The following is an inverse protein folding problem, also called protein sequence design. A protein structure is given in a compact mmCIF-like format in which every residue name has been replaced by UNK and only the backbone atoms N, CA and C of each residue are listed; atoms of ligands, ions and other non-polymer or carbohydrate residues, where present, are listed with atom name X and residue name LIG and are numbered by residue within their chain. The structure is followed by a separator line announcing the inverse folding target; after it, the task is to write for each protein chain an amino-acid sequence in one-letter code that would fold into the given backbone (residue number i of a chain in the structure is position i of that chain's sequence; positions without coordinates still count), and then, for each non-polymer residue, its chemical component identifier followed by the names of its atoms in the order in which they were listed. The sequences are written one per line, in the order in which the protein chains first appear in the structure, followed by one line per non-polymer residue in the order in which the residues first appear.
data_IF_378410298225
#
_entry.id   IF_378410298225
#
_cell.length_a   1.000
_cell.length_b   1.000
_cell.length_c   1.000
_cell.angle_alpha   90.00
_cell.angle_beta   90.00
_cell.angle_gamma   90.00
#
_symmetry.space_group_name_H-M   'P 1'
#
loop_
_entity.id
_entity.type
_entity.pdbx_description
1 polymer ?
#
# COMPACT_ATOMS: atom_id res chain seq x y z
N UNK A 1 18.34 5.31 16.92
CA UNK A 1 18.75 6.62 17.74
C UNK A 1 18.34 7.72 17.98
N UNK A 2 17.33 8.31 16.79
CA UNK A 2 16.46 9.70 16.62
C UNK A 2 15.42 9.11 17.68
N UNK A 3 15.27 8.06 17.43
CA UNK A 3 13.73 8.24 18.44
C UNK A 3 13.78 7.83 19.59
N UNK A 4 14.84 7.36 20.33
CA UNK A 4 15.36 7.39 21.57
C UNK A 4 15.46 8.41 22.22
N UNK A 5 15.91 9.43 21.37
CA UNK A 5 16.43 10.85 21.34
C UNK A 5 14.89 12.01 21.64
N UNK A 6 14.09 11.39 20.45
CA UNK A 6 13.04 12.57 21.37
C UNK A 6 12.22 11.69 22.53
N UNK A 7 12.28 10.27 22.84
CA UNK A 7 12.00 10.01 23.53
C UNK A 7 12.19 10.24 25.31
N UNK A 8 13.43 10.49 25.05
CA UNK A 8 14.01 10.96 26.88
C UNK A 8 13.56 12.20 26.93
N UNK A 9 13.34 13.48 25.52
CA UNK A 9 13.39 15.05 26.09
C UNK A 9 12.40 15.03 26.74
N UNK A 10 12.53 15.65 27.66
CA UNK A 10 11.21 16.22 28.78
C UNK A 10 10.66 16.56 28.34
N UNK A 11 9.20 16.07 28.21
CA UNK A 11 7.64 16.33 27.61
C UNK A 11 7.24 17.33 28.64
N UNK A 12 7.34 17.87 29.58
CA UNK A 12 6.82 18.64 30.63
C UNK A 12 7.41 20.38 30.59
N UNK A 13 8.74 20.15 30.32
CA UNK A 13 9.31 21.08 30.26
C UNK A 13 9.46 22.63 29.60
N UNK A 14 8.69 22.79 29.24
CA UNK A 14 7.79 24.23 28.38
C UNK A 14 7.17 25.29 28.81
N UNK A 15 7.07 25.76 30.01
CA UNK A 15 6.34 26.89 30.90
C UNK A 15 6.24 28.11 30.32
N UNK A 16 5.74 28.42 28.72
CA UNK A 16 6.25 29.56 28.26
C UNK A 16 4.97 29.54 26.78
N UNK A 17 3.68 30.52 27.42
CA UNK A 17 3.35 31.00 26.41
C UNK A 17 2.79 30.11 24.92
N UNK A 18 3.46 29.18 24.57
CA UNK A 18 3.06 28.36 23.75
C UNK A 18 1.68 27.91 23.28
N UNK A 19 1.14 27.26 22.25
CA UNK A 19 -0.24 26.35 22.02
C UNK A 19 0.48 24.81 22.74
N UNK A 20 -1.23 24.51 23.68
CA UNK A 20 -0.99 23.35 24.45
C UNK A 20 -0.74 22.76 23.78
N UNK A 21 -0.33 21.00 24.23
CA UNK A 21 0.13 20.12 23.18
C UNK A 21 -1.62 19.36 23.02
N UNK A 22 -2.54 19.39 24.15
CA UNK A 22 -3.63 19.40 23.55
C UNK A 22 -4.29 20.01 22.33
N UNK A 23 -4.52 21.01 22.66
CA UNK A 23 -4.82 22.46 21.20
C UNK A 23 -4.36 22.09 20.15
N UNK A 24 -2.92 21.72 20.03
CA UNK A 24 -2.21 20.79 18.74
C UNK A 24 -2.89 19.72 18.42
N UNK A 25 -3.09 18.77 19.29
CA UNK A 25 -3.58 17.67 18.81
C UNK A 25 -5.33 17.79 18.37
N UNK A 26 -5.99 18.84 18.87
CA UNK A 26 -7.41 19.06 18.93
C UNK A 26 -8.09 19.92 17.49
N UNK A 27 -6.69 20.38 16.92
CA UNK A 27 -6.91 21.10 15.48
C UNK A 27 -6.60 19.82 14.85
N UNK A 28 -5.25 19.13 15.17
CA UNK A 28 -5.26 18.12 14.17
C UNK A 28 -6.40 16.76 14.09
N UNK A 29 -6.89 16.70 14.86
CA UNK A 29 -8.15 15.63 14.78
C UNK A 29 -8.87 16.28 14.35
N UNK A 30 -9.20 17.57 13.85
CA UNK A 30 -10.38 18.28 13.49
C UNK A 30 -10.12 18.45 11.76
N UNK A 31 -8.67 18.61 11.47
CA UNK A 31 -8.62 18.85 10.07
C UNK A 31 -8.45 17.72 9.76
N UNK A 32 -8.30 16.24 10.66
CA UNK A 32 -7.99 14.73 9.71
C UNK A 32 -9.88 14.39 9.91
N UNK A 33 -10.56 14.97 10.82
CA UNK A 33 -11.62 14.50 10.90
C UNK A 33 -12.75 15.13 9.65
N UNK A 34 -12.46 16.16 9.24
CA UNK A 34 -12.96 17.34 7.53
C UNK A 34 -12.66 15.86 6.91
N UNK A 35 -10.99 15.48 6.24
CA UNK A 35 -10.51 14.73 5.35
C UNK A 35 -11.21 13.55 5.30
N UNK A 36 -11.78 13.07 6.44
CA UNK A 36 -11.98 11.70 6.74
C UNK A 36 -13.17 11.29 5.85
N UNK A 37 -12.72 10.40 5.06
CA UNK A 37 -14.03 9.83 4.34
C UNK A 37 -15.26 9.15 4.86
N UNK A 38 -16.21 9.34 4.02
CA UNK A 38 -17.46 8.67 4.56
C UNK A 38 -17.05 7.34 4.86
N UNK A 39 -18.17 6.57 6.01
CA UNK A 39 -18.49 5.22 5.98
C UNK A 39 -18.93 4.47 5.07
N UNK A 40 -18.40 3.13 4.16
CA UNK A 40 -19.09 2.23 3.42
C UNK A 40 -20.09 1.94 3.48
N UNK A 41 -21.38 2.40 2.74
CA UNK A 41 -22.42 1.74 2.81
C UNK A 41 -22.85 0.16 2.30
N UNK A 42 -23.15 -0.46 3.35
CA UNK A 42 -23.18 -1.94 2.80
C UNK A 42 -24.07 -2.29 1.52
N UNK A 43 -24.89 -1.97 1.49
CA UNK A 43 -26.23 -2.40 -0.01
C UNK A 43 -25.47 -1.66 -0.79
N UNK A 44 -24.56 -0.34 -1.10
CA UNK A 44 -24.15 0.27 -1.91
C UNK A 44 -22.58 -0.65 -2.80
N UNK A 45 -21.86 -1.48 -2.01
CA UNK A 45 -20.88 -2.59 -1.74
C UNK A 45 -21.47 -3.15 -2.34
N UNK A 46 -22.21 -3.95 -1.68
CA UNK A 46 -22.97 -5.38 -2.31
C UNK A 46 -23.62 -5.05 -3.64
N UNK A 47 -24.18 -3.82 -4.70
CA UNK A 47 -24.52 -3.77 -5.48
C UNK A 47 -23.98 -3.39 -6.39
N UNK A 48 -22.25 -2.57 -6.41
CA UNK A 48 -21.31 -2.35 -7.10
C UNK A 48 -20.85 -3.85 -7.07
N UNK A 49 -20.71 -4.91 -6.39
CA UNK A 49 -19.96 -5.76 -6.47
C UNK A 49 -20.81 -6.92 -7.32
N UNK A 50 -22.04 -6.71 -7.27
CA UNK A 50 -22.97 -7.57 -7.88
C UNK A 50 -23.30 -7.24 -9.60
N UNK A 51 -22.61 -6.13 -9.86
CA UNK A 51 -22.47 -5.28 -11.00
C UNK A 51 -21.03 -6.38 -11.70
N UNK A 52 -20.30 -6.71 -10.78
CA UNK A 52 -18.95 -7.12 -11.26
C UNK A 52 -18.53 -8.63 -11.41
N UNK A 53 -19.70 -9.13 -10.93
CA UNK A 53 -20.24 -10.59 -10.83
C UNK A 53 -19.64 -11.51 -9.66
N UNK A 54 -21.09 -11.49 -9.14
CA UNK A 54 -20.67 -11.73 -6.98
C UNK A 54 -19.54 -12.95 -6.78
N UNK A 55 -19.97 -14.16 -7.66
CA UNK A 55 -18.73 -15.15 -7.44
C UNK A 55 -17.82 -15.09 -7.67
N UNK A 56 -17.23 -13.72 -8.30
CA UNK A 56 -15.86 -14.23 -8.84
C UNK A 56 -15.01 -14.04 -7.75
N UNK A 57 -13.83 -14.79 -7.26
CA UNK A 57 -13.04 -14.87 -6.87
C UNK A 57 -12.35 -13.32 -6.61
N UNK A 58 -11.72 -12.50 -7.40
CA UNK A 58 -11.70 -11.04 -6.86
C UNK A 58 -12.94 -10.07 -6.04
N UNK A 59 -13.93 -10.44 -6.60
CA UNK A 59 -14.80 -9.47 -5.56
C UNK A 59 -15.29 -10.19 -4.12
N UNK A 60 -15.15 -11.38 -4.17
CA UNK A 60 -15.17 -12.08 -2.67
C UNK A 60 -13.59 -11.00 -1.94
N UNK A 61 -12.23 -11.03 -2.48
CA UNK A 61 -11.05 -10.70 -2.03
C UNK A 61 -11.17 -8.47 -1.97
N UNK A 62 -12.33 -8.29 -3.19
CA UNK A 62 -12.39 -7.08 -2.84
C UNK A 62 -13.70 -6.30 -1.29
N UNK A 63 -14.22 -7.32 -1.74
CA UNK A 63 -14.98 -7.34 -0.40
C UNK A 63 -14.66 -7.28 0.93
N UNK A 64 -13.47 -8.26 1.36
CA UNK A 64 -13.17 -8.21 2.61
C UNK A 64 -11.71 -7.27 2.89
N UNK A 65 -11.42 -6.73 1.52
CA UNK A 65 -10.31 -5.95 1.46
C UNK A 65 -11.49 -4.13 1.88
N UNK A 66 -12.49 -3.94 1.51
CA UNK A 66 -13.47 -2.48 2.11
C UNK A 66 -14.03 -3.09 2.85
N UNK A 67 -14.21 -4.10 3.75
CA UNK A 67 -14.64 -4.47 5.26
C UNK A 67 -13.57 -4.06 6.09
N UNK A 68 -12.37 -4.30 5.69
CA UNK A 68 -11.48 -3.79 6.20
C UNK A 68 -10.57 -2.61 6.65
N UNK A 69 -10.78 -1.27 5.34
CA UNK A 69 -10.85 -0.24 5.38
C UNK A 69 -12.23 0.01 6.36
N UNK A 70 -13.11 -0.70 6.05
CA UNK A 70 -14.00 0.34 7.08
C UNK A 70 -14.05 -0.12 8.54
N UNK A 71 -13.32 -0.82 8.80
CA UNK A 71 -13.05 -1.15 10.20
C UNK A 71 -11.89 0.25 10.88
N UNK A 72 -10.80 0.68 9.77
CA UNK A 72 -9.80 1.16 10.30
C UNK A 72 -10.83 2.75 9.90
N UNK A 73 -11.61 3.01 9.15
CA UNK A 73 -11.92 3.96 9.31
C UNK A 73 -12.81 4.58 10.19
N UNK A 74 -13.58 3.01 10.92
CA UNK A 74 -14.57 3.68 11.84
C UNK A 74 -13.59 3.98 13.51
N UNK A 75 -12.74 3.07 13.52
CA UNK A 75 -11.89 2.85 14.51
C UNK A 75 -10.68 4.29 14.63
N UNK A 76 -10.60 5.08 13.32
CA UNK A 76 -10.06 6.23 13.29
C UNK A 76 -10.95 7.52 13.76
N UNK A 77 -11.91 7.39 13.07
CA UNK A 77 -13.31 8.33 13.36
C UNK A 77 -13.71 8.10 14.75
N UNK A 78 -13.72 6.96 15.78
CA UNK A 78 -14.36 7.44 16.39
C UNK A 78 -12.85 7.83 17.92
N UNK A 79 -11.70 7.51 17.61
CA UNK A 79 -10.48 7.98 18.12
C UNK A 79 -10.58 9.48 18.21
N UNK A 80 -10.92 9.69 17.03
CA UNK A 80 -10.78 11.52 16.94
C UNK A 80 -11.52 12.06 17.55
N UNK A 81 -12.71 11.73 17.97
CA UNK A 81 -14.04 12.33 18.03
C UNK A 81 -14.09 12.48 19.63
N UNK A 82 -13.65 11.20 20.52
CA UNK A 82 -13.68 10.77 21.89
C UNK A 82 -12.34 11.41 22.11
N UNK A 83 -11.00 11.60 21.17
CA UNK A 83 -10.04 12.13 21.98
C UNK A 83 -10.43 14.07 21.66
N UNK A 84 -10.96 14.47 21.16
CA UNK A 84 -11.63 15.96 20.99
C UNK A 84 -12.34 16.19 22.80
N UNK A 85 -13.52 15.51 22.47
CA UNK A 85 -14.35 15.32 23.98
C UNK A 85 -13.60 15.21 25.19
N UNK A 86 -12.78 14.22 25.76
CA UNK A 86 -11.44 13.89 26.34
C UNK A 86 -10.55 15.39 26.30
N UNK A 87 -10.33 16.06 25.36
CA UNK A 87 -9.21 17.17 25.48
C UNK A 87 -10.45 18.29 26.11
N UNK A 88 -11.61 18.29 25.88
CA UNK A 88 -12.67 18.95 26.10
C UNK A 88 -13.04 19.02 27.56
N UNK A 89 -12.66 17.63 28.14
CA UNK A 89 -13.17 17.18 29.20
C UNK A 89 -14.39 16.68 29.70
N UNK A 90 -15.10 16.73 28.74
CA UNK A 90 -16.08 15.88 28.35
C UNK A 90 -16.40 14.18 28.50
N UNK A 91 -15.17 13.69 28.34
CA UNK A 91 -15.01 12.30 28.39
C UNK A 91 -14.05 12.13 28.97
N UNK A 92 -13.15 10.94 29.90
CA UNK A 92 -12.38 10.72 31.00
C UNK A 92 -11.26 10.33 29.40
N UNK A 93 -9.99 10.54 29.89
CA UNK A 93 -8.67 10.15 29.09
C UNK A 93 -8.06 9.61 29.61
N UNK A 94 -8.86 8.15 28.33
CA UNK A 94 -8.45 6.35 28.50
C UNK A 94 -6.90 6.37 27.95
N UNK A 95 -6.26 5.36 28.90
CA UNK A 95 -4.67 4.92 28.36
C UNK A 95 -5.01 5.16 26.54
N UNK A 96 -5.61 4.47 25.65
CA UNK A 96 -5.89 4.51 24.34
C UNK A 96 -5.71 5.81 23.82
N UNK A 97 -6.48 6.56 24.58
CA UNK A 97 -6.97 8.51 23.78
C UNK A 97 -5.15 9.22 24.33
N UNK A 98 -5.10 8.69 25.46
CA UNK A 98 -3.34 9.34 26.18
C UNK A 98 -2.48 8.85 24.83
N UNK A 99 -2.55 7.25 24.72
CA UNK A 99 -1.36 7.18 23.52
C UNK A 99 -1.73 7.54 22.42
N UNK A 100 -2.89 7.77 21.55
CA UNK A 100 -3.34 8.38 20.55
C UNK A 100 -2.42 9.96 20.58
N UNK A 101 -3.08 10.68 21.68
CA UNK A 101 -2.83 12.45 21.85
C UNK A 101 -0.94 12.33 21.98
N UNK A 102 -0.36 11.51 22.28
CA UNK A 102 1.14 11.33 23.01
C UNK A 102 1.23 11.07 20.77
N UNK A 103 1.14 10.22 20.55
CA UNK A 103 1.66 9.35 19.54
C UNK A 103 1.46 10.71 18.22
N UNK A 104 0.25 11.27 18.14
CA UNK A 104 -0.27 12.59 17.17
C UNK A 104 0.27 13.92 16.98
N UNK A 105 0.52 13.81 18.86
CA UNK A 105 1.65 15.22 18.84
C UNK A 105 3.38 15.07 18.29
N UNK A 106 3.77 13.70 18.37
CA UNK A 106 4.81 13.42 18.19
C UNK A 106 4.60 13.07 16.52
N UNK A 107 3.90 13.21 16.04
CA UNK A 107 3.93 13.10 14.31
C UNK A 107 3.82 11.03 14.01
N UNK A 108 3.62 10.44 14.90
CA UNK A 108 3.48 9.15 15.18
C UNK A 108 2.25 8.81 14.47
N UNK A 109 2.02 7.35 14.24
CA UNK A 109 0.82 6.91 14.17
C UNK A 109 0.28 6.17 15.76
N UNK A 110 -0.70 6.11 16.22
CA UNK A 110 -1.39 5.62 17.40
C UNK A 110 -1.19 4.01 17.17
N UNK A 111 -0.95 3.95 18.74
CA UNK A 111 -0.27 1.97 18.48
C UNK A 111 -2.01 1.03 18.17
N UNK A 112 -3.28 1.53 18.35
CA UNK A 112 -4.27 1.03 18.05
C UNK A 112 -4.48 0.91 16.61
N UNK A 113 -4.56 1.89 16.10
CA UNK A 113 -4.65 2.25 14.00
C UNK A 113 -2.85 1.24 13.73
N UNK A 114 -1.64 1.20 14.14
CA UNK A 114 -1.42 0.33 13.34
C UNK A 114 -1.50 -1.36 13.71
N UNK A 115 -2.07 -1.83 14.82
CA UNK A 115 -2.57 -3.10 14.69
C UNK A 115 -3.49 -4.13 13.90
N UNK A 116 -4.43 -2.66 13.08
CA UNK A 116 -5.86 -3.40 12.37
C UNK A 116 -5.12 -2.60 10.89
N UNK A 117 -4.10 -1.92 10.60
CA UNK A 117 -3.79 -1.20 9.52
C UNK A 117 -2.25 -1.70 8.92
N UNK A 118 -1.67 -0.54 8.76
CA UNK A 118 -0.51 -0.47 8.30
C UNK A 118 0.35 0.23 8.72
N UNK A 119 2.06 -0.36 8.84
CA UNK A 119 3.12 0.74 9.06
C UNK A 119 3.51 1.50 8.25
N UNK A 120 3.89 2.72 9.07
CA UNK A 120 4.26 4.57 7.70
C UNK A 120 5.27 5.34 8.91
N UNK A 121 5.68 5.67 8.77
CA UNK A 121 6.49 6.94 9.14
C UNK A 121 6.64 7.52 9.61
N UNK A 122 5.16 8.52 9.11
CA UNK A 122 4.94 9.67 10.20
C UNK A 122 3.48 9.15 9.91
N UNK A 123 2.93 10.24 10.83
CA UNK A 123 0.89 10.33 10.68
C UNK A 123 0.40 10.73 9.69
N UNK A 124 1.09 11.68 9.22
CA UNK A 124 0.85 12.38 7.66
C UNK A 124 1.35 11.34 6.17
N UNK A 125 1.92 10.82 6.21
CA UNK A 125 2.27 9.40 4.92
C UNK A 125 1.00 8.86 5.40
N UNK A 126 1.02 7.92 6.62
CA UNK A 126 -0.16 7.37 6.96
C UNK A 126 -1.39 8.12 6.80
N UNK A 127 -1.67 8.67 6.98
CA UNK A 127 -3.02 9.18 6.90
C UNK A 127 -3.31 9.78 4.81
N UNK A 128 -2.02 10.27 4.22
CA UNK A 128 -2.18 10.26 3.00
C UNK A 128 -2.79 9.02 2.32
N UNK A 129 -1.64 7.79 2.96
CA UNK A 129 -1.74 6.60 1.98
C UNK A 129 -3.51 6.04 2.31
N UNK A 130 -4.25 6.19 3.58
CA UNK A 130 -5.36 6.11 3.59
C UNK A 130 -6.47 6.60 3.03
N UNK A 131 -6.40 8.01 2.38
CA UNK A 131 -6.89 8.71 1.98
C UNK A 131 -6.83 8.41 0.13
N UNK A 132 -5.40 7.73 -0.40
CA UNK A 132 -5.21 6.98 -1.19
C UNK A 132 -5.67 5.49 -1.34
N UNK A 133 -6.00 4.68 -0.20
CA UNK A 133 -6.16 3.57 -0.34
C UNK A 133 -7.99 3.77 -0.75
N UNK A 134 -8.40 4.78 0.02
CA UNK A 134 -10.20 4.79 -0.06
C UNK A 134 -10.60 5.24 -1.41
N UNK A 135 -9.81 6.09 -2.30
CA UNK A 135 -10.27 6.27 -3.86
C UNK A 135 -10.03 5.36 -4.00
N UNK A 136 -8.75 4.52 -4.26
CA UNK A 136 -8.89 3.04 -5.53
C UNK A 136 -10.04 2.15 -4.61
N UNK A 137 -10.71 2.46 -3.55
CA UNK A 137 -11.98 1.10 -3.51
C UNK A 137 -13.11 1.95 -3.68
N UNK A 138 -13.26 3.65 -4.00
CA UNK A 138 -14.36 3.92 -4.67
C UNK A 138 -14.49 4.07 -6.18
N UNK A 139 -13.24 4.08 -6.97
CA UNK A 139 -13.09 4.41 -7.99
C UNK A 139 -13.31 2.86 -8.80
N UNK A 140 -13.88 1.97 -8.37
CA UNK A 140 -14.71 0.78 -8.57
C UNK A 140 -15.79 0.68 -9.41
N UNK A 141 -16.80 1.29 -10.05
CA UNK A 141 -17.53 1.47 -10.72
C UNK A 141 -17.65 0.61 -12.14
N UNK A 142 -17.03 -0.52 -11.65
CA UNK A 142 -17.03 -1.86 -12.41
C UNK A 142 -15.00 -2.60 -12.22
N UNK A 143 -15.28 -3.52 -12.80
CA UNK A 143 -13.94 -4.49 -13.26
C UNK A 143 -12.68 -3.62 -13.68
N UNK A 144 -11.90 -3.14 -12.58
CA UNK A 144 -10.46 -1.89 -12.67
C UNK A 144 -9.99 -2.93 -13.87
N UNK A 145 -9.55 -2.27 -14.42
CA UNK A 145 -7.74 -3.64 -15.09
C UNK A 145 -6.37 -3.31 -14.58
N UNK A 146 -6.48 -1.89 -13.74
CA UNK A 146 -4.84 -1.52 -13.06
C UNK A 146 -5.69 -1.56 -11.63
N UNK A 147 -4.58 -2.22 -10.91
CA UNK A 147 -4.89 -2.08 -9.65
C UNK A 147 -3.41 -1.23 -8.89
N UNK A 148 -3.45 -0.17 -7.99
CA UNK A 148 -2.02 -0.38 -6.65
C UNK A 148 -2.17 -1.14 -6.38
N UNK A 149 -0.85 -1.89 -6.17
CA UNK A 149 -0.78 -3.48 -5.26
C UNK A 149 -0.58 -2.71 -3.85
N UNK A 150 0.00 -1.99 -3.55
CA UNK A 150 -0.29 -1.34 -2.08
C UNK A 150 -1.28 -0.63 -0.99
N UNK A 151 -1.91 -0.72 -2.19
CA UNK A 151 -3.17 -0.27 -1.57
C UNK A 151 -3.68 -1.47 -0.91
N UNK A 152 -3.52 -1.93 -1.28
CA UNK A 152 -4.76 -3.53 -0.83
C UNK A 152 -3.64 -3.97 0.60
N UNK A 153 -4.33 -4.44 1.69
CA UNK A 153 -4.02 -4.51 3.31
C UNK A 153 -3.34 -5.91 2.56
N UNK A 154 -3.27 -7.19 2.01
CA UNK A 154 -3.45 -8.17 1.35
C UNK A 154 -3.13 -8.78 0.12
N UNK A 155 -1.84 -8.18 -0.51
CA UNK A 155 -1.44 -8.33 -1.82
C UNK A 155 -0.94 -9.98 -2.10
N UNK A 156 -0.84 -10.30 -0.95
CA UNK A 156 -0.12 -11.95 -1.18
C UNK A 156 -1.21 -12.91 -1.78
N UNK A 157 -2.34 -12.44 -1.28
CA UNK A 157 -3.33 -13.41 -2.21
C UNK A 157 -3.23 -13.51 -3.66
N UNK A 158 -2.84 -15.26 -4.07
CA UNK A 158 -2.80 -15.56 -5.34
C UNK A 158 -3.90 -15.51 -6.01
N UNK A 159 -5.10 -15.43 -5.77
CA UNK A 159 -6.47 -15.85 -6.24
C UNK A 159 -6.96 -14.59 -7.39
N UNK A 160 -5.74 -13.87 -8.38
CA UNK A 160 -5.96 -13.08 -9.38
C UNK A 160 -6.39 -14.23 -10.37
N UNK A 161 -5.89 -15.32 -10.15
CA UNK A 161 -5.64 -16.36 -10.99
C UNK A 161 -6.41 -17.53 -11.28
N UNK A 162 -8.05 -17.42 -10.54
CA UNK A 162 -8.91 -18.54 -11.16
C UNK A 162 -10.13 -17.71 -11.94
N UNK A 163 -9.20 -17.71 -13.19
CA UNK A 163 -10.60 -17.47 -14.23
C UNK A 163 -10.38 -18.24 -15.49
N UNK A 164 -9.54 -19.31 -15.42
CA UNK A 164 -9.48 -20.41 -16.30
C UNK A 164 -9.74 -22.06 -15.71
N UNK A 165 -10.24 -22.59 -16.25
CA UNK A 165 -10.28 -24.15 -16.46
C UNK A 165 -8.79 -24.81 -16.01
N UNK A 166 -7.61 -24.09 -15.71
CA UNK A 166 -6.61 -24.93 -16.00
C UNK A 166 -6.88 -25.18 -14.37
N UNK A 167 -5.41 -26.63 -14.26
CA UNK A 167 -5.11 -27.28 -12.79
C UNK A 167 -4.49 -25.75 -11.94
N UNK A 168 -4.74 -25.26 -11.39
CA UNK A 168 -3.42 -24.28 -10.52
C UNK A 168 -2.33 -24.40 -10.83
N UNK A 169 -1.78 -25.68 -10.79
CA UNK A 169 -0.35 -26.41 -10.23
C UNK A 169 0.46 -25.66 -12.20
N UNK A 170 -0.38 -25.75 -12.66
CA UNK A 170 0.55 -25.28 -14.31
C UNK A 170 0.29 -23.44 -14.77
N UNK A 171 0.07 -22.86 -13.87
CA UNK A 171 0.02 -21.44 -14.21
C UNK A 171 1.03 -20.58 -14.11
N UNK A 172 1.85 -19.86 -14.61
CA UNK A 172 3.18 -19.16 -14.38
C UNK A 172 2.49 -17.64 -14.27
N UNK A 173 2.93 -16.89 -14.06
CA UNK A 173 2.93 -16.03 -14.18
C UNK A 173 3.78 -15.20 -14.88
N UNK A 174 3.67 -14.72 -15.72
CA UNK A 174 4.78 -13.69 -16.92
C UNK A 174 4.01 -12.48 -16.87
N UNK A 175 5.03 -11.68 -16.65
CA UNK A 175 4.57 -9.91 -17.25
C UNK A 175 5.48 -9.24 -18.42
N UNK A 176 4.56 -8.22 -18.98
CA UNK A 176 5.31 -7.29 -19.84
C UNK A 176 5.58 -5.90 -19.25
N UNK A 177 6.58 -5.60 -19.44
CA UNK A 177 6.89 -3.87 -19.26
C UNK A 177 5.86 -2.78 -20.00
N UNK A 178 5.49 -2.19 -19.59
CA UNK A 178 4.84 -0.73 -20.66
C UNK A 178 6.09 0.09 -20.55
N UNK A 179 5.88 1.25 -21.85
CA UNK A 179 6.35 2.40 -21.63
C UNK A 179 5.93 3.34 -20.57
N UNK A 180 4.60 3.18 -20.12
CA UNK A 180 3.84 4.10 -19.54
C UNK A 180 3.90 4.16 -18.37
N UNK A 181 4.04 5.45 -16.88
CA UNK A 181 4.17 5.54 -15.95
C UNK A 181 2.91 5.99 -15.09
N UNK A 182 1.61 6.07 -15.78
CA UNK A 182 0.57 6.27 -15.45
C UNK A 182 -0.30 6.14 -16.71
N UNK A 183 -1.48 5.55 -16.69
CA UNK A 183 -2.37 5.34 -17.65
C UNK A 183 -3.33 3.93 -17.15
N UNK A 184 -4.74 4.09 -17.50
CA UNK A 184 -5.78 3.18 -17.71
C UNK A 184 -5.23 2.36 -19.13
N UNK A 185 -5.29 1.63 -19.00
CA UNK A 185 -5.58 0.35 -19.84
C UNK A 185 -7.21 0.69 -20.06
N UNK A 186 -7.62 0.36 -21.08
CA UNK A 186 -8.81 0.33 -21.52
C UNK A 186 -8.34 -1.21 -22.11
N UNK A 187 -7.95 -2.27 -21.71
CA UNK A 187 -8.13 -3.53 -21.98
C UNK A 187 -9.43 -4.21 -22.25
N UNK A 188 -9.60 -4.76 -23.50
CA UNK A 188 -10.76 -5.49 -23.93
C UNK A 188 -10.71 -6.72 -23.49
N UNK A 189 -9.61 -7.28 -22.67
CA UNK A 189 -8.79 -8.55 -22.45
C UNK A 189 -9.36 -8.92 -20.16
N UNK A 190 -10.33 -9.64 -19.97
CA UNK A 190 -11.03 -9.15 -19.09
C UNK A 190 -9.81 -10.38 -18.23
N UNK A 191 -8.93 -10.57 -18.50
CA UNK A 191 -8.04 -11.63 -18.04
C UNK A 191 -6.49 -11.14 -17.65
N UNK A 192 -6.18 -9.83 -17.67
CA UNK A 192 -5.33 -9.17 -17.59
C UNK A 192 -5.16 -8.38 -16.02
N UNK A 193 -4.09 -8.04 -14.99
CA UNK A 193 -3.90 -7.09 -13.97
C UNK A 193 -2.55 -5.93 -14.18
N UNK A 194 -2.91 -5.03 -14.31
CA UNK A 194 -1.81 -3.81 -14.80
C UNK A 194 -1.71 -3.39 -13.16
N UNK A 195 -0.23 -3.42 -13.00
CA UNK A 195 0.69 -3.08 -11.57
C UNK A 195 1.24 -2.28 -11.47
N UNK A 196 0.66 -1.06 -10.56
CA UNK A 196 1.56 0.47 -10.79
C UNK A 196 1.97 0.60 -9.87
N UNK A 197 2.86 1.40 -9.80
CA UNK A 197 3.71 2.12 -8.06
C UNK A 197 4.70 1.32 -7.55
N UNK A 198 5.40 0.45 -8.47
CA UNK A 198 6.66 -0.94 -8.06
C UNK A 198 7.35 0.56 -8.08
N UNK A 199 8.80 0.54 -7.29
CA UNK A 199 10.10 0.89 -6.73
C UNK A 199 11.09 -0.21 -7.02
N UNK A 200 12.36 0.00 -7.73
CA UNK A 200 13.42 -0.66 -7.96
C UNK A 200 14.09 -0.21 -6.91
N UNK A 201 14.82 -1.31 -6.21
CA UNK A 201 15.73 -1.03 -5.13
C UNK A 201 17.13 -1.72 -5.87
N UNK A 202 18.54 -1.04 -5.50
CA UNK A 202 19.57 -1.51 -5.84
C UNK A 202 19.82 -1.76 -7.38
N UNK A 203 18.72 -1.05 -8.23
CA UNK A 203 18.83 -0.90 -9.69
C UNK A 203 18.12 0.24 -10.26
N UNK A 204 18.83 0.82 -11.40
CA UNK A 204 18.20 1.70 -12.21
C UNK A 204 17.39 1.10 -13.58
N UNK A 205 16.30 2.23 -14.10
CA UNK A 205 15.48 1.56 -15.17
C UNK A 205 15.22 2.29 -16.15
N UNK A 206 16.18 2.03 -17.42
CA UNK A 206 16.01 2.29 -18.62
C UNK A 206 14.49 2.67 -19.20
N UNK A 207 13.91 3.38 -18.99
CA UNK A 207 13.02 3.58 -19.98
C UNK A 207 12.51 3.52 -21.29
N UNK A 208 13.89 3.78 -22.29
CA UNK A 208 13.99 3.65 -23.64
C UNK A 208 14.26 2.17 -24.50
N UNK A 209 14.86 1.22 -23.79
CA UNK A 209 15.27 0.23 -24.04
C UNK A 209 14.57 -1.04 -23.22
N UNK A 210 13.76 -0.52 -21.86
CA UNK A 210 12.95 -1.09 -21.08
C UNK A 210 13.32 -2.38 -20.24
N UNK A 211 14.76 -1.99 -19.61
CA UNK A 211 16.05 -2.80 -19.17
C UNK A 211 16.45 -2.05 -17.62
N UNK A 212 16.98 -3.15 -16.80
CA UNK A 212 17.55 -2.93 -15.60
C UNK A 212 18.85 -2.25 -16.37
N UNK A 213 19.13 -1.41 -15.37
CA UNK A 213 20.43 -0.91 -15.47
C UNK A 213 21.04 -0.46 -14.04
N UNK A 214 22.55 -0.19 -13.97
CA UNK A 214 22.98 0.44 -12.57
C UNK A 214 22.35 1.93 -12.08
N UNK A 215 22.03 2.29 -10.68
CA UNK A 215 21.58 2.87 -10.18
C UNK A 215 22.09 4.34 -10.65
N UNK A 216 21.44 4.93 -10.87
CA UNK A 216 21.96 6.45 -10.85
C UNK A 216 22.37 7.10 -9.40
N UNK A 217 23.97 8.25 -8.97
CA UNK A 217 24.20 8.46 -8.18
C UNK A 217 23.25 9.01 -6.99
N UNK A 218 23.13 9.12 -5.77
CA UNK A 218 22.09 9.41 -5.04
C UNK A 218 20.50 8.97 -4.96
N UNK A 219 19.99 8.28 -6.15
CA UNK A 219 18.92 7.65 -6.23
C UNK A 219 18.86 6.52 -5.30
N UNK A 220 17.94 6.18 -4.06
CA UNK A 220 17.96 5.27 -3.34
C UNK A 220 17.15 4.06 -4.19
N UNK A 221 15.71 5.17 -4.89
CA UNK A 221 14.41 3.94 -5.17
C UNK A 221 14.49 4.56 -6.65
N UNK A 222 14.25 3.73 -7.57
CA UNK A 222 13.52 3.98 -9.06
C UNK A 222 12.04 4.05 -9.48
N UNK A 223 11.43 4.75 -9.76
CA UNK A 223 9.82 4.04 -10.19
C UNK A 223 9.99 3.40 -11.21
N UNK A 224 9.04 2.15 -10.88
CA UNK A 224 8.90 1.23 -12.06
C UNK A 224 7.66 1.88 -13.39
N UNK A 225 7.88 1.77 -14.49
CA UNK A 225 6.27 1.67 -15.47
C UNK A 225 5.36 1.03 -14.45
N UNK A 226 4.48 0.89 -15.54
CA UNK A 226 2.91 0.06 -15.36
C UNK A 226 3.27 -1.55 -15.79
N UNK A 227 3.37 -2.31 -14.99
CA UNK A 227 3.64 -3.72 -15.50
C UNK A 227 2.77 -4.39 -15.93
N UNK A 228 2.36 -5.02 -16.75
CA UNK A 228 1.21 -5.88 -17.62
C UNK A 228 1.65 -7.38 -16.67
N UNK A 229 0.44 -7.76 -15.67
CA UNK A 229 0.86 -9.03 -15.39
C UNK A 229 -0.12 -10.31 -15.75
N UNK A 230 0.07 -11.34 -16.43
CA UNK A 230 -0.82 -12.33 -16.91
C UNK A 230 -0.66 -13.50 -16.75
N UNK A 231 -1.59 -14.37 -17.06
CA UNK A 231 -1.43 -15.80 -16.96
C UNK A 231 -1.34 -16.54 -18.05
N UNK A 232 0.27 -17.52 -18.48
CA UNK A 232 0.60 -18.61 -19.25
C UNK A 232 0.62 -20.24 -18.59
N UNK A 233 0.50 -20.64 -19.98
CA UNK A 233 1.09 -22.17 -19.38
C UNK A 233 2.65 -22.43 -19.43
N UNK A 234 2.87 -23.51 -18.55
CA UNK A 234 4.74 -23.42 -18.91
C UNK A 234 5.28 -24.00 -20.13
N UNK A 235 5.06 -24.13 -20.70
CA UNK A 235 5.66 -23.91 -22.26
C UNK A 235 6.40 -23.18 -22.59
N UNK A 236 6.79 -21.97 -22.35
CA UNK A 236 7.86 -21.25 -22.72
C UNK A 236 9.00 -21.27 -22.06
N UNK A 237 10.17 -21.43 -22.98
CA UNK A 237 11.78 -22.05 -21.89
C UNK A 237 12.08 -20.51 -21.83
N UNK A 238 12.43 -20.49 -20.08
CA UNK A 238 13.21 -19.18 -20.02
C UNK A 238 14.30 -18.53 -20.35
N UNK A 239 14.05 -17.40 -20.87
CA UNK A 239 15.24 -16.61 -22.01
C UNK A 239 16.14 -16.44 -21.05
N UNK A 240 17.37 -16.56 -21.21
CA UNK A 240 18.54 -16.16 -20.29
C UNK A 240 18.58 -14.64 -19.91
N UNK A 241 18.28 -13.91 -20.78
CA UNK A 241 18.49 -11.96 -20.88
C UNK A 241 17.24 -11.83 -19.84
N UNK A 242 16.98 -12.91 -19.26
CA UNK A 242 15.81 -12.16 -18.07
C UNK A 242 16.26 -12.56 -16.65
N UNK A 243 16.49 -11.14 -15.63
CA UNK A 243 16.17 -11.01 -14.05
C UNK A 243 14.83 -11.87 -12.92
N UNK A 244 15.09 -12.55 -12.72
CA UNK A 244 13.47 -12.91 -11.88
C UNK A 244 13.92 -11.92 -10.65
N UNK A 245 12.96 -11.04 -10.57
CA UNK A 245 13.01 -10.18 -9.52
C UNK A 245 11.59 -10.24 -8.42
N UNK A 246 12.48 -10.27 -7.36
CA UNK A 246 11.14 -10.77 -6.03
C UNK A 246 10.55 -9.25 -6.04
N UNK A 247 9.55 -9.35 -5.78
CA UNK A 247 8.84 -7.88 -5.14
C UNK A 247 8.09 -8.19 -3.91
N UNK A 248 8.33 -7.48 -2.87
CA UNK A 248 8.23 -6.88 -1.23
C UNK A 248 7.05 -6.21 -1.14
N UNK A 249 6.47 -6.05 -0.25
CA UNK A 249 5.13 -5.69 0.20
C UNK A 249 6.20 -3.81 0.51
N UNK A 250 7.25 -4.04 1.36
CA UNK A 250 8.25 -3.25 2.33
C UNK A 250 9.78 -3.39 1.87
N UNK A 251 10.48 -2.59 1.98
CA UNK A 251 11.76 -2.26 2.32
C UNK A 251 12.31 -3.10 3.60
N UNK A 252 12.01 -3.48 4.09
CA UNK A 252 12.15 -4.68 5.14
C UNK A 252 11.11 -5.81 4.52
N UNK A 253 13.10 -6.52 3.86
CA UNK A 253 12.56 -8.04 3.39
C UNK A 253 12.45 -8.89 3.88
N UNK A 254 11.54 -9.60 4.14
CA UNK A 254 11.50 -10.65 5.22
C UNK A 254 10.15 -11.89 4.28
N UNK A 255 10.19 -12.80 4.30
CA UNK A 255 9.16 -13.80 3.95
C UNK A 255 7.78 -13.58 4.22
N UNK A 256 6.76 -13.10 5.49
CA UNK A 256 6.22 -12.23 5.10
C UNK A 256 5.48 -10.92 4.84
N UNK A 257 7.01 -10.47 3.85
CA UNK A 257 6.22 -9.24 2.93
C UNK A 257 6.81 -9.62 1.59
N UNK A 258 7.21 -11.31 1.19
CA UNK A 258 7.62 -11.06 -0.35
C UNK A 258 5.83 -11.87 -0.91
N UNK A 259 5.61 -11.23 -2.16
CA UNK A 259 4.28 -11.05 -2.84
C UNK A 259 4.26 -12.37 -3.89
N UNK A 260 5.46 -12.17 -5.01
CA UNK A 260 5.80 -12.92 -6.07
C UNK A 260 6.97 -12.20 -7.04
N UNK A 261 7.45 -12.97 -7.65
CA UNK A 261 8.54 -12.65 -8.78
C UNK A 261 8.05 -12.03 -10.05
N UNK A 262 8.64 -10.82 -10.16
CA UNK A 262 8.71 -10.57 -11.58
C UNK A 262 10.13 -10.89 -12.64
N UNK A 263 9.93 -10.77 -13.84
CA UNK A 263 10.53 -11.01 -14.55
C UNK A 263 11.24 -9.85 -15.67
N UNK A 264 12.18 -9.34 -15.03
CA UNK A 264 13.02 -8.02 -15.79
C UNK A 264 13.92 -8.26 -16.72
N UNK A 265 13.85 -7.25 -17.85
CA UNK A 265 15.08 -7.95 -19.01
C UNK A 265 16.05 -6.97 -18.40
N UNK A 266 17.11 -7.83 -18.68
CA UNK A 266 18.49 -7.44 -18.82
C UNK A 266 19.74 -7.97 -19.30
N UNK A 267 20.99 -6.53 -19.85
CA UNK A 267 21.99 -7.02 -20.32
C UNK A 267 23.29 -7.91 -19.76
N UNK A 268 22.96 -8.00 -18.39
CA UNK A 268 23.85 -8.13 -17.32
C UNK A 268 23.42 -10.05 -16.95
N UNK A 269 24.14 -10.89 -17.01
CA UNK A 269 24.11 -11.90 -16.09
C UNK A 269 23.29 -11.95 -15.12
N UNK A 270 22.34 -12.79 -14.41
CA UNK A 270 21.28 -12.59 -13.55
C UNK A 270 21.84 -12.79 -12.00
N UNK A 271 23.09 -13.00 -11.91
CA UNK A 271 23.79 -13.14 -10.91
C UNK A 271 24.24 -11.64 -10.33
N UNK A 272 24.86 -10.95 -11.18
CA UNK A 272 24.93 -9.72 -10.71
C UNK A 272 23.86 -8.92 -10.17
N UNK A 273 22.01 -9.17 -10.12
CA UNK A 273 21.49 -8.64 -9.80
C UNK A 273 21.03 -8.86 -8.59
N UNK A 274 21.53 -10.64 -8.43
CA UNK A 274 21.19 -11.34 -7.24
C UNK A 274 22.36 -10.75 -6.15
N UNK A 275 23.34 -10.46 -6.18
CA UNK A 275 24.90 -10.15 -5.92
C UNK A 275 24.70 -8.64 -4.66
N UNK A 276 23.83 -7.77 -5.98
CA UNK A 276 23.27 -6.42 -5.75
C UNK A 276 21.91 -6.72 -4.66
N UNK A 277 21.23 -7.43 -4.76
CA UNK A 277 20.06 -7.51 -3.67
C UNK A 277 18.99 -6.80 -4.37
N UNK A 278 18.95 -7.02 -5.68
CA UNK A 278 17.79 -6.09 -6.55
C UNK A 278 16.25 -6.66 -5.80
N UNK A 279 15.71 -5.89 -5.96
CA UNK A 279 14.30 -6.31 -5.29
C UNK A 279 13.40 -5.15 -5.81
N UNK A 280 11.93 -5.28 -6.41
CA UNK A 280 10.85 -4.49 -6.11
C UNK A 280 10.16 -4.45 -5.04
N UNK A 281 9.95 -2.88 -4.81
CA UNK A 281 9.07 -3.05 -2.98
C UNK A 281 7.99 -1.78 -4.07
N UNK A 282 6.73 -2.36 -3.51
CA UNK A 282 5.51 -1.59 -3.52
C UNK A 282 5.72 -0.28 -2.54
N UNK A 283 6.07 -0.84 -1.44
CA UNK A 283 5.89 0.74 -1.01
C UNK A 283 7.92 1.27 -0.58
N UNK A 284 7.68 2.41 -0.49
CA UNK A 284 9.11 3.17 0.45
C UNK A 284 9.04 3.98 1.67
N UNK A 285 8.31 3.67 1.86
CA UNK A 285 7.68 4.87 2.93
C UNK A 285 7.64 3.51 4.53
#
# INVERSE_FOLDING_TARGET
MLSCIVNIQPKDAGSGGGETRESVVYKLADDMLEKLPGDYIPHEVKDRLKKMGLLQPINIFLRQEIDRMQKVLTLVRSTLKDLKLAIDGTIIMSENLRDALDNMYDARVPSNWKKISWESATLGFWFTDLLDRNVQFHLFEGRPNCFWMTGFFNPQTRNYQSTKSWALDLVVLENDLTKMVKGYHSCSIRRCVFIHGLHLDGAGWDRRNVRLIEPSPKVLYTLLPVVHVFATNQDKPKSSSQYECPVYKKPRRTDLTYIFPLMLKTNKNPDHWILRGVALLCDTK
#
